data_IF_049035893280
#
_entry.id   IF_049035893280
#
_cell.length_a   1.000
_cell.length_b   1.000
_cell.length_c   1.000
_cell.angle_alpha   90.00
_cell.angle_beta   90.00
_cell.angle_gamma   90.00
#
_symmetry.space_group_name_H-M   'P 1'
#
loop_
_entity.id
_entity.type
_entity.pdbx_description
1 polymer ?
#
# COMPACT_ATOMS: atom_id res chain seq x y z
N UNK A 1 34.33 17.52 10.49
CA UNK A 1 33.01 16.62 10.52
C UNK A 1 32.46 16.75 12.33
N UNK A 2 30.87 17.12 12.21
CA UNK A 2 30.28 17.60 13.41
C UNK A 2 29.37 16.60 13.47
N UNK A 3 28.74 16.16 14.43
CA UNK A 3 27.88 15.44 15.32
C UNK A 3 26.65 16.33 15.25
N UNK A 4 25.63 15.92 14.64
CA UNK A 4 24.52 16.52 14.74
C UNK A 4 23.60 14.83 15.40
N UNK A 5 22.57 15.59 16.64
CA UNK A 5 21.27 14.92 17.10
C UNK A 5 20.25 15.08 16.23
N UNK A 6 19.66 13.89 16.17
CA UNK A 6 18.33 13.87 15.45
C UNK A 6 17.31 13.23 16.19
N UNK A 7 16.40 13.30 16.04
CA UNK A 7 14.65 12.66 16.37
C UNK A 7 14.07 12.18 15.53
N UNK A 8 13.46 11.58 15.63
CA UNK A 8 12.08 10.77 14.55
C UNK A 8 10.82 11.81 15.55
N UNK A 9 10.05 12.40 14.91
CA UNK A 9 8.56 12.66 14.99
C UNK A 9 8.18 11.53 15.41
N UNK A 10 7.44 11.74 16.99
CA UNK A 10 6.68 10.33 17.21
C UNK A 10 7.18 9.41 18.09
N UNK A 11 8.39 9.47 17.57
CA UNK A 11 9.89 8.42 18.44
C UNK A 11 10.14 8.72 19.85
N UNK A 12 10.59 9.95 19.64
CA UNK A 12 11.00 10.81 21.23
C UNK A 12 12.61 9.87 22.00
N UNK A 13 13.72 9.55 20.78
CA UNK A 13 14.61 8.91 21.00
C UNK A 13 15.59 9.63 19.89
N UNK A 14 16.10 10.59 20.46
CA UNK A 14 17.55 11.06 19.82
C UNK A 14 18.55 10.38 19.88
N UNK A 15 19.28 10.54 18.26
CA UNK A 15 20.46 9.40 18.17
C UNK A 15 21.10 10.62 17.46
N UNK A 16 22.98 10.29 17.05
CA UNK A 16 23.71 11.24 17.05
C UNK A 16 23.78 10.55 15.43
N UNK A 17 24.38 11.72 14.42
CA UNK A 17 24.66 11.37 13.01
C UNK A 17 25.81 12.34 12.69
N UNK A 18 26.87 11.62 12.17
CA UNK A 18 28.42 12.02 12.03
C UNK A 18 28.46 12.68 10.38
N UNK A 19 28.26 14.23 10.64
CA UNK A 19 28.44 14.54 9.05
C UNK A 19 29.30 15.51 8.59
N UNK A 20 29.45 15.47 7.16
CA UNK A 20 30.30 16.45 6.43
C UNK A 20 30.14 16.81 5.28
N UNK A 21 29.66 18.00 4.94
CA UNK A 21 29.14 18.24 3.64
C UNK A 21 27.27 18.88 3.46
N UNK A 22 26.49 18.48 2.68
CA UNK A 22 25.22 19.12 2.43
C UNK A 22 24.03 18.29 3.42
N UNK A 23 22.66 18.41 3.02
CA UNK A 23 21.83 17.93 3.63
C UNK A 23 20.94 16.76 3.11
N UNK A 24 22.13 16.58 1.57
CA UNK A 24 21.60 15.38 1.29
C UNK A 24 22.50 14.32 1.92
N UNK A 25 23.60 14.50 2.28
CA UNK A 25 24.82 13.77 2.81
C UNK A 25 24.12 13.18 4.55
N UNK A 26 23.12 14.39 4.83
CA UNK A 26 22.96 13.76 6.39
C UNK A 26 21.73 13.01 5.91
N UNK A 27 20.68 13.31 5.40
CA UNK A 27 19.63 12.48 5.00
C UNK A 27 20.08 10.58 5.01
N UNK A 28 21.23 10.74 3.88
CA UNK A 28 22.04 9.69 3.78
C UNK A 28 22.32 8.87 5.04
N UNK A 29 22.90 10.06 6.10
CA UNK A 29 23.45 9.39 7.09
C UNK A 29 22.00 8.59 8.20
N UNK A 30 21.30 9.59 8.26
CA UNK A 30 19.90 9.12 8.96
C UNK A 30 19.29 8.02 8.73
N UNK A 31 19.46 7.88 7.46
CA UNK A 31 18.97 6.26 6.46
C UNK A 31 19.81 5.16 6.98
N UNK A 32 20.84 5.42 7.16
CA UNK A 32 21.86 4.48 7.52
C UNK A 32 21.86 4.04 9.40
N UNK A 33 21.70 4.75 9.47
CA UNK A 33 21.35 5.00 11.17
C UNK A 33 20.49 4.07 11.69
N UNK A 34 19.09 4.68 10.98
CA UNK A 34 17.94 3.90 10.77
C UNK A 34 17.35 2.88 10.20
N UNK A 35 18.78 2.52 9.85
CA UNK A 35 18.02 1.04 8.26
C UNK A 35 16.73 1.39 7.69
N UNK A 36 16.88 2.53 7.18
CA UNK A 36 15.56 2.95 6.41
C UNK A 36 15.70 2.30 5.09
N UNK A 37 14.78 1.73 4.49
CA UNK A 37 14.99 0.99 3.35
C UNK A 37 14.43 2.04 2.12
N UNK A 38 13.51 3.16 2.34
CA UNK A 38 13.23 3.94 1.30
C UNK A 38 14.48 4.83 0.97
N UNK A 39 13.95 5.76 -1.07
CA UNK A 39 15.76 6.63 -1.03
C UNK A 39 15.50 7.83 -0.17
N UNK A 40 16.68 8.00 0.37
CA UNK A 40 16.67 9.10 1.26
C UNK A 40 16.60 10.66 0.82
N UNK A 41 16.79 11.23 -0.27
CA UNK A 41 15.98 12.04 -0.75
C UNK A 41 14.49 12.38 -0.39
N UNK A 42 13.79 11.20 -0.15
CA UNK A 42 12.17 11.57 0.66
C UNK A 42 12.11 11.39 2.15
N UNK A 43 13.12 11.70 2.73
CA UNK A 43 13.09 12.63 4.45
C UNK A 43 13.02 14.00 4.52
N UNK A 44 12.43 14.65 4.94
CA UNK A 44 12.13 15.87 5.44
C UNK A 44 12.80 16.41 6.65
N UNK A 45 13.80 17.10 6.81
CA UNK A 45 14.32 17.73 7.88
C UNK A 45 14.34 18.75 8.26
N UNK A 46 13.98 19.22 9.45
CA UNK A 46 13.85 20.53 9.79
C UNK A 46 15.27 20.82 11.25
N UNK A 47 15.14 21.71 11.02
CA UNK A 47 16.57 22.43 12.13
C UNK A 47 15.48 22.76 13.11
N UNK A 48 15.67 22.12 14.57
CA UNK A 48 14.97 23.07 15.64
C UNK A 48 15.59 23.83 16.42
N UNK A 49 15.19 24.87 16.77
CA UNK A 49 15.78 25.82 18.21
C UNK A 49 14.87 25.66 18.90
N UNK A 50 16.54 25.74 20.05
CA UNK A 50 15.75 25.91 21.88
C UNK A 50 15.48 24.13 22.31
N UNK A 51 15.43 23.11 21.38
CA UNK A 51 15.36 21.64 22.12
C UNK A 51 16.31 20.96 22.36
N UNK A 52 16.34 20.60 23.51
CA UNK A 52 17.26 20.32 24.56
C UNK A 52 16.57 19.08 25.34
N UNK A 53 17.64 18.29 25.60
CA UNK A 53 17.75 17.27 26.82
C UNK A 53 17.80 17.29 28.19
N UNK A 54 17.03 17.93 28.87
CA UNK A 54 17.57 18.09 30.36
C UNK A 54 18.29 16.71 31.08
N UNK A 55 18.87 17.22 31.82
CA UNK A 55 19.68 16.18 33.10
C UNK A 55 18.72 15.10 33.31
N UNK A 56 17.34 15.16 33.80
CA UNK A 56 16.24 14.12 34.28
C UNK A 56 15.73 13.63 33.49
N UNK A 57 16.16 13.30 31.99
CA UNK A 57 15.91 13.04 30.42
C UNK A 57 14.68 13.76 29.80
N UNK A 58 13.96 14.73 30.62
CA UNK A 58 12.93 15.26 30.01
C UNK A 58 13.18 16.11 28.71
N UNK A 59 12.59 16.38 27.63
CA UNK A 59 12.57 17.18 26.46
C UNK A 59 12.36 18.72 26.86
N UNK A 60 12.62 19.63 26.99
CA UNK A 60 12.47 21.37 26.80
C UNK A 60 13.11 21.58 25.52
N UNK A 61 11.86 22.34 24.67
CA UNK A 61 11.54 22.98 24.00
C UNK A 61 11.72 24.71 24.15
N UNK A 62 12.81 25.39 24.00
CA UNK A 62 12.55 27.02 24.94
C UNK A 62 12.40 27.06 26.55
N UNK A 63 12.89 26.45 26.82
CA UNK A 63 12.49 25.92 28.61
C UNK A 63 11.20 25.68 29.02
N UNK A 64 10.34 25.29 28.12
CA UNK A 64 8.90 24.72 28.38
C UNK A 64 9.06 22.95 27.90
N UNK A 65 8.28 22.07 28.92
CA UNK A 65 8.14 20.55 28.79
C UNK A 65 7.78 20.33 27.28
N UNK A 66 8.77 18.96 26.20
CA UNK A 66 7.59 18.46 25.05
C UNK A 66 8.06 17.42 25.45
N UNK A 67 6.96 16.65 25.13
CA UNK A 67 6.62 14.91 24.80
C UNK A 67 7.05 14.89 23.83
N UNK A 68 8.28 14.48 23.11
CA UNK A 68 8.01 14.10 21.61
C UNK A 68 7.83 12.80 20.96
N UNK A 69 7.70 11.92 22.20
CA UNK A 69 6.57 10.74 21.90
C UNK A 69 4.96 11.47 21.35
N UNK A 70 4.87 12.21 21.52
CA UNK A 70 3.22 13.18 20.84
C UNK A 70 3.66 14.03 20.07
N UNK A 71 4.77 14.28 20.17
CA UNK A 71 4.72 15.97 19.59
C UNK A 71 5.02 15.17 18.20
N UNK A 72 3.91 16.33 16.46
CA UNK A 72 4.18 16.65 15.61
C UNK A 72 4.85 18.07 15.27
N UNK A 73 5.20 18.00 14.17
CA UNK A 73 6.02 18.86 13.32
C UNK A 73 5.50 20.35 14.18
N UNK A 74 3.87 20.26 14.29
CA UNK A 74 3.45 21.27 14.67
C UNK A 74 3.64 21.91 15.93
N UNK A 75 4.20 21.43 17.23
CA UNK A 75 4.04 21.06 18.55
C UNK A 75 5.62 22.10 18.38
N UNK A 76 6.32 22.12 17.15
CA UNK A 76 7.68 23.32 17.62
C UNK A 76 7.11 24.48 16.86
N UNK A 77 5.85 24.96 16.19
CA UNK A 77 5.79 26.11 15.59
C UNK A 77 6.84 26.87 14.86
N UNK A 78 7.21 27.89 14.90
CA UNK A 78 8.18 28.84 14.64
C UNK A 78 9.35 28.43 14.85
N UNK A 79 9.73 27.75 15.50
CA UNK A 79 11.68 27.57 15.97
C UNK A 79 11.64 26.26 15.12
N UNK A 80 11.04 25.85 13.98
CA UNK A 80 11.34 25.14 12.80
C UNK A 80 11.88 25.62 11.71
N UNK A 81 12.99 25.55 10.79
CA UNK A 81 13.12 25.86 9.68
C UNK A 81 13.11 24.99 9.23
N UNK A 82 12.82 24.40 7.79
CA UNK A 82 13.21 23.42 6.26
C UNK A 82 14.49 23.51 6.46
N UNK A 83 14.88 22.57 6.12
CA UNK A 83 16.61 22.22 5.20
C UNK A 83 16.44 21.59 4.01
N UNK A 84 16.90 22.23 2.73
CA UNK A 84 16.69 21.87 1.83
C UNK A 84 17.79 20.84 0.99
N UNK A 85 17.91 19.93 0.19
CA UNK A 85 18.98 18.91 0.47
C UNK A 85 20.14 19.45 -0.50
N UNK A 86 20.08 20.38 -0.89
CA UNK A 86 20.92 21.34 -1.65
C UNK A 86 21.80 22.15 -0.71
N UNK A 87 21.33 22.57 0.59
CA UNK A 87 22.02 23.29 1.50
C UNK A 87 23.13 22.63 1.95
N UNK A 88 24.16 23.62 2.30
CA UNK A 88 25.28 22.99 3.00
C UNK A 88 24.73 22.72 4.26
N UNK A 89 25.74 21.83 5.07
CA UNK A 89 25.50 21.62 6.70
C UNK A 89 25.56 23.08 7.72
N UNK A 90 26.97 23.65 7.14
CA UNK A 90 27.27 25.06 7.26
C UNK A 90 26.52 26.15 7.64
N UNK A 91 25.51 26.02 6.91
CA UNK A 91 24.66 27.55 6.23
C UNK A 91 23.58 27.19 7.35
N UNK A 92 23.26 25.57 7.28
CA UNK A 92 22.10 25.25 8.62
C UNK A 92 22.31 25.37 10.63
N UNK A 93 23.78 25.68 10.95
CA UNK A 93 24.15 25.36 11.76
C UNK A 93 25.02 26.58 11.92
N UNK A 94 24.98 27.59 13.16
CA UNK A 94 26.47 28.54 13.68
C UNK A 94 27.17 27.98 14.70
N UNK A 95 28.23 27.75 13.98
CA UNK A 95 29.29 26.51 14.85
C UNK A 95 29.88 27.62 15.91
N UNK A 96 29.19 28.60 16.22
CA UNK A 96 30.40 29.58 17.37
C UNK A 96 29.46 29.33 18.53
N UNK A 97 28.57 28.34 18.60
CA UNK A 97 28.18 28.17 20.15
C UNK A 97 28.35 27.20 21.01
N UNK A 98 28.87 26.97 21.77
CA UNK A 98 29.84 26.39 22.21
C UNK A 98 28.85 25.66 23.38
N UNK A 99 28.97 24.69 24.51
CA UNK A 99 29.11 23.49 23.85
C UNK A 99 27.65 22.80 23.84
N UNK A 100 28.03 21.90 22.87
CA UNK A 100 26.75 20.84 22.05
C UNK A 100 25.87 19.91 23.08
N UNK A 101 26.18 19.59 24.38
CA UNK A 101 25.51 18.70 25.16
C UNK A 101 24.25 18.76 25.56
N UNK A 102 23.74 17.51 24.62
CA UNK A 102 21.91 17.40 24.93
C UNK A 102 21.37 18.38 23.67
N UNK A 103 21.49 19.07 22.88
CA UNK A 103 20.82 19.96 22.04
C UNK A 103 20.65 18.46 21.02
N UNK A 104 19.25 18.67 20.41
CA UNK A 104 18.55 18.35 19.70
C UNK A 104 18.37 19.36 18.47
N UNK A 105 19.13 18.88 17.33
CA UNK A 105 19.64 19.88 16.10
C UNK A 105 18.46 19.43 15.19
N UNK A 106 18.07 18.56 15.10
CA UNK A 106 17.29 18.55 13.66
C UNK A 106 16.12 17.29 13.95
N UNK A 107 15.11 17.57 13.87
CA UNK A 107 13.78 16.65 13.61
C UNK A 107 13.39 16.35 12.24
N UNK A 108 13.28 14.89 12.54
CA UNK A 108 13.08 13.70 11.23
C UNK A 108 12.08 14.10 10.85
N UNK A 109 11.32 14.90 9.92
CA UNK A 109 9.69 14.24 9.73
C UNK A 109 9.43 13.27 8.75
N UNK A 110 9.04 12.38 9.93
CA UNK A 110 8.86 11.34 8.84
C UNK A 110 7.80 11.62 7.81
N UNK A 111 7.77 11.20 6.21
CA UNK A 111 6.91 11.18 5.39
C UNK A 111 5.45 10.94 5.74
N UNK A 112 4.92 11.21 7.01
CA UNK A 112 3.71 11.32 7.44
C UNK A 112 3.29 13.13 6.82
N UNK A 113 3.55 13.96 6.67
CA UNK A 113 3.44 14.80 5.90
C UNK A 113 3.31 14.66 4.36
N UNK A 114 3.90 14.00 3.90
CA UNK A 114 3.22 13.72 2.65
C UNK A 114 1.90 13.18 2.89
N UNK A 115 0.71 13.00 2.13
CA UNK A 115 -0.10 12.32 2.26
C UNK A 115 -0.48 11.17 1.46
N UNK A 116 0.48 9.84 2.58
CA UNK A 116 0.71 8.67 2.11
C UNK A 116 0.15 8.06 3.17
N UNK A 117 -0.63 8.06 3.31
CA UNK A 117 -2.01 7.51 3.99
C UNK A 117 -1.75 5.89 3.71
N UNK A 118 -0.90 5.10 2.56
CA UNK A 118 -0.61 3.92 2.62
C UNK A 118 0.50 3.24 3.85
N UNK A 119 1.07 4.34 4.25
CA UNK A 119 1.99 3.98 5.32
C UNK A 119 1.16 3.67 6.53
N UNK A 120 0.34 5.12 7.09
CA UNK A 120 -0.59 4.88 7.87
C UNK A 120 -1.93 3.83 7.86
N UNK A 121 -2.26 3.35 6.97
CA UNK A 121 -2.81 2.13 6.65
C UNK A 121 -2.25 0.76 6.68
N UNK A 122 -0.54 0.67 6.15
CA UNK A 122 0.02 -0.16 6.65
C UNK A 122 0.94 -0.60 8.15
N UNK A 123 0.88 0.63 8.94
CA UNK A 123 0.93 0.60 10.21
C UNK A 123 0.03 -0.11 11.09
N UNK A 124 -1.60 0.13 10.68
CA UNK A 124 -2.55 -0.66 11.08
C UNK A 124 -2.72 -1.97 10.85
N UNK A 125 -1.96 -2.46 9.52
CA UNK A 125 -2.58 -3.30 9.03
C UNK A 125 -1.74 -4.45 9.67
N UNK A 126 -0.47 -4.10 10.21
CA UNK A 126 1.15 -4.68 11.27
C UNK A 126 0.85 -4.76 12.07
N UNK A 127 0.06 -4.07 12.93
CA UNK A 127 -0.88 -4.08 14.46
C UNK A 127 -1.92 -5.18 14.27
N UNK A 128 -2.71 -5.62 13.32
CA UNK A 128 -3.63 -6.13 12.80
C UNK A 128 -2.50 -7.97 12.39
N UNK A 129 -1.60 -7.55 12.22
CA UNK A 129 -0.89 -8.87 11.92
C UNK A 129 -0.11 -9.41 12.96
N UNK A 130 0.09 -8.64 13.76
CA UNK A 130 1.12 -8.88 14.67
C UNK A 130 0.43 -9.51 16.07
N UNK A 131 -0.90 -8.61 16.17
CA UNK A 131 -2.32 -9.36 17.07
C UNK A 131 -2.81 -11.41 16.78
N UNK A 132 -3.16 -11.19 15.21
CA UNK A 132 -2.74 -12.33 14.72
C UNK A 132 -1.91 -13.27 15.15
N UNK A 133 -0.90 -13.26 14.83
CA UNK A 133 0.66 -13.84 15.13
C UNK A 133 0.14 -14.69 16.97
N UNK A 134 -0.31 -13.65 17.87
CA UNK A 134 -0.01 -13.80 18.95
C UNK A 134 -1.22 -14.89 19.36
N UNK A 135 -2.41 -15.18 18.59
CA UNK A 135 -3.40 -16.11 18.62
C UNK A 135 -3.30 -17.39 18.31
N UNK A 136 -2.32 -17.36 17.12
CA UNK A 136 -2.51 -18.67 16.17
C UNK A 136 -0.93 -19.32 16.05
N UNK A 137 0.17 -18.13 16.49
CA UNK A 137 1.81 -18.78 16.69
C UNK A 137 2.92 -18.88 15.36
N UNK A 138 3.33 -18.12 15.03
CA UNK A 138 4.23 -17.73 13.88
C UNK A 138 5.24 -17.02 14.02
N UNK A 139 6.52 -17.70 13.24
CA UNK A 139 7.96 -16.82 13.06
C UNK A 139 7.39 -15.74 12.18
N UNK A 140 7.50 -15.98 10.82
CA UNK A 140 7.15 -15.39 10.22
C UNK A 140 5.60 -14.28 9.94
N UNK A 141 5.40 -12.99 9.33
CA UNK A 141 4.47 -12.80 8.93
C UNK A 141 2.67 -13.45 8.75
N UNK A 142 1.99 -12.70 8.86
CA UNK A 142 0.56 -13.76 8.78
C UNK A 142 0.19 -14.09 7.43
N UNK A 143 0.01 -15.42 7.21
CA UNK A 143 0.13 -16.08 5.77
C UNK A 143 -1.00 -15.38 5.03
N UNK A 144 -1.17 -15.30 3.70
CA UNK A 144 -2.52 -14.23 3.43
C UNK A 144 -3.53 -15.41 3.47
N UNK A 145 -3.37 -16.35 2.99
CA UNK A 145 -4.60 -17.47 2.92
C UNK A 145 -5.43 -17.81 4.25
N UNK A 146 -4.42 -17.52 4.81
CA UNK A 146 -5.13 -17.33 6.30
C UNK A 146 -5.67 -16.46 7.51
N UNK A 147 -5.77 -14.98 6.52
CA UNK A 147 -6.27 -14.03 6.43
C UNK A 147 -7.59 -13.43 6.56
N UNK A 148 -8.51 -13.27 7.34
CA UNK A 148 -10.00 -13.43 7.13
C UNK A 148 -10.45 -11.74 7.25
N UNK A 149 -11.45 -10.87 6.95
CA UNK A 149 -12.10 -10.04 6.58
C UNK A 149 -12.19 -9.58 8.45
N UNK A 150 -12.51 -10.39 9.45
CA UNK A 150 -12.58 -10.03 10.32
C UNK A 150 -11.25 -9.19 11.08
N UNK A 151 -10.34 -10.08 10.45
CA UNK A 151 -8.97 -9.84 11.10
C UNK A 151 -8.32 -8.08 10.33
N UNK A 152 -8.94 -7.90 9.23
CA UNK A 152 -8.36 -6.39 8.79
C UNK A 152 -9.62 -5.15 7.90
N UNK A 153 -10.64 -5.91 8.08
CA UNK A 153 -11.83 -5.37 7.66
C UNK A 153 -12.02 -4.29 8.54
N UNK A 154 -11.45 -4.03 9.25
CA UNK A 154 -11.87 -2.35 10.38
C UNK A 154 -10.72 -1.17 9.82
N UNK A 155 -9.74 -1.53 8.91
CA UNK A 155 -8.76 -0.69 8.91
C UNK A 155 -9.34 -0.58 6.81
N UNK A 156 -9.77 -1.59 6.14
CA UNK A 156 -9.84 -1.40 4.74
C UNK A 156 -11.76 -0.42 4.83
N UNK A 157 -12.74 -0.82 5.48
CA UNK A 157 -13.77 -0.10 5.64
C UNK A 157 -13.28 1.08 5.99
N UNK A 158 -12.43 2.14 6.14
CA UNK A 158 -12.18 3.35 6.61
C UNK A 158 -12.09 4.13 5.67
N UNK A 159 -11.16 3.20 4.65
CA UNK A 159 -10.74 4.05 3.15
C UNK A 159 -11.04 3.12 1.96
N UNK A 160 -12.68 2.61 1.99
CA UNK A 160 -13.18 1.75 0.75
C UNK A 160 -14.20 2.49 0.57
N UNK A 161 -14.01 3.33 -1.07
CA UNK A 161 -15.18 3.93 -0.95
C UNK A 161 -15.85 3.66 -2.27
N UNK A 162 -16.87 3.05 -2.16
CA UNK A 162 -18.33 2.44 -3.46
C UNK A 162 -18.25 3.23 -3.96
N UNK A 163 -17.35 3.10 -5.79
CA UNK A 163 -17.30 3.88 -6.96
C UNK A 163 -16.72 3.65 -7.99
N UNK A 164 -18.25 3.66 -8.74
CA UNK A 164 -18.02 2.80 -10.76
C UNK A 164 -16.90 3.52 -11.00
N UNK A 165 -15.77 2.13 -11.66
CA UNK A 165 -14.56 2.26 -11.70
C UNK A 165 -15.11 2.71 -13.78
N UNK A 166 -14.21 3.33 -14.03
CA UNK A 166 -14.22 3.07 -15.57
C UNK A 166 -14.00 2.35 -16.82
N UNK A 167 -14.45 2.27 -17.53
CA UNK A 167 -14.94 1.16 -18.45
C UNK A 167 -14.18 1.64 -19.96
N UNK A 168 -13.72 0.69 -20.42
CA UNK A 168 -12.48 0.82 -21.98
C UNK A 168 -13.62 0.14 -22.78
N UNK A 169 -13.92 0.40 -23.93
CA UNK A 169 -14.85 -0.28 -24.72
C UNK A 169 -13.62 -1.01 -25.62
N UNK A 170 -14.52 -2.32 -25.93
CA UNK A 170 -13.91 -3.43 -26.54
C UNK A 170 -15.01 -3.61 -27.68
N UNK A 171 -13.88 -3.45 -28.99
CA UNK A 171 -14.86 -3.61 -30.62
C UNK A 171 -15.54 -4.99 -30.24
N UNK A 172 -16.55 -4.56 -30.99
CA UNK A 172 -17.44 -5.73 -30.97
C UNK A 172 -17.49 -7.31 -31.65
N UNK A 173 -16.91 -7.26 -32.24
CA UNK A 173 -15.89 -8.46 -33.18
C UNK A 173 -14.92 -9.48 -31.80
N UNK A 174 -14.27 -8.38 -31.00
CA UNK A 174 -13.37 -9.29 -30.01
C UNK A 174 -14.72 -9.49 -29.03
N UNK A 175 -15.44 -8.87 -28.16
CA UNK A 175 -16.73 -9.36 -27.47
C UNK A 175 -17.49 -10.44 -28.01
N UNK A 176 -17.22 -10.94 -29.04
CA UNK A 176 -18.31 -11.78 -29.81
C UNK A 176 -17.35 -12.91 -30.08
N UNK A 177 -16.11 -13.06 -29.95
CA UNK A 177 -15.38 -14.42 -30.21
C UNK A 177 -15.10 -14.79 -28.63
N UNK A 178 -15.18 -13.54 -27.39
CA UNK A 178 -14.92 -14.11 -25.92
C UNK A 178 -16.19 -14.39 -25.65
N UNK A 179 -17.38 -13.95 -26.11
CA UNK A 179 -18.95 -14.65 -25.96
C UNK A 179 -19.14 -15.88 -26.23
N UNK A 180 -18.57 -16.13 -27.42
CA UNK A 180 -18.66 -17.16 -28.33
C UNK A 180 -17.95 -18.87 -27.51
N UNK A 181 -16.11 -18.34 -27.07
CA UNK A 181 -15.66 -19.15 -26.88
C UNK A 181 -16.32 -19.47 -25.28
N UNK A 182 -16.56 -18.53 -24.23
CA UNK A 182 -17.45 -19.31 -23.11
C UNK A 182 -18.71 -19.63 -23.12
N UNK A 183 -19.40 -19.81 -24.11
CA UNK A 183 -20.87 -20.10 -24.63
C UNK A 183 -19.96 -21.58 -25.04
N UNK A 184 -19.24 -22.16 -25.96
CA UNK A 184 -18.96 -23.17 -25.79
C UNK A 184 -17.90 -23.71 -24.75
N UNK A 185 -16.89 -23.33 -24.02
CA UNK A 185 -16.76 -23.93 -22.70
C UNK A 185 -17.98 -24.36 -22.14
N UNK A 186 -18.85 -23.31 -21.65
CA UNK A 186 -20.35 -23.56 -20.68
C UNK A 186 -21.11 -24.80 -20.74
N UNK A 187 -21.16 -25.24 -22.18
CA UNK A 187 -22.05 -26.10 -22.87
C UNK A 187 -21.25 -27.34 -22.51
N UNK A 188 -19.55 -27.45 -22.75
CA UNK A 188 -19.07 -28.59 -22.28
C UNK A 188 -18.72 -29.06 -20.98
N UNK A 189 -18.21 -27.66 -20.28
CA UNK A 189 -17.40 -27.46 -18.52
C UNK A 189 -19.69 -27.24 -18.03
N UNK A 190 -20.04 -27.03 -18.41
CA UNK A 190 -21.77 -26.63 -17.09
C UNK A 190 -21.55 -24.95 -17.20
N UNK A 191 -22.65 -24.59 -16.94
CA UNK A 191 -23.04 -23.11 -16.79
C UNK A 191 -21.84 -22.92 -15.29
N UNK A 192 -21.97 -21.53 -15.19
CA UNK A 192 -20.86 -20.67 -14.37
C UNK A 192 -21.49 -20.25 -13.42
N UNK A 193 -23.02 -20.72 -12.63
CA UNK A 193 -23.69 -21.20 -11.82
C UNK A 193 -23.77 -22.20 -11.58
N UNK A 194 -23.48 -22.94 -9.84
CA UNK A 194 -24.00 -24.10 -9.56
C UNK A 194 -22.40 -25.15 -10.17
N UNK A 195 -21.96 -24.74 -11.12
CA UNK A 195 -20.77 -25.22 -11.58
C UNK A 195 -19.50 -25.84 -10.54
N UNK A 196 -18.53 -27.11 -10.92
CA UNK A 196 -17.30 -27.56 -10.46
C UNK A 196 -16.25 -26.30 -10.77
N UNK A 197 -15.28 -26.22 -9.54
CA UNK A 197 -13.94 -25.41 -9.50
C UNK A 197 -14.04 -25.45 -10.69
N UNK A 198 -13.32 -25.97 -11.59
CA UNK A 198 -12.87 -26.21 -12.98
C UNK A 198 -13.32 -25.55 -14.29
N UNK A 199 -14.83 -25.43 -13.80
CA UNK A 199 -15.82 -25.09 -14.86
C UNK A 199 -15.39 -22.85 -14.78
N UNK A 200 -15.74 -22.64 -13.37
CA UNK A 200 -15.19 -21.56 -13.07
C UNK A 200 -14.29 -20.86 -13.30
N UNK A 201 -13.24 -21.82 -12.99
CA UNK A 201 -11.19 -21.44 -13.41
C UNK A 201 -11.64 -20.85 -15.16
N UNK A 202 -12.09 -21.80 -15.77
CA UNK A 202 -12.16 -21.67 -17.33
C UNK A 202 -12.92 -20.45 -17.72
N UNK A 203 -13.82 -19.99 -16.99
CA UNK A 203 -14.11 -18.82 -17.01
C UNK A 203 -13.85 -17.52 -17.24
N UNK A 204 -13.21 -17.44 -15.46
CA UNK A 204 -12.53 -16.61 -15.24
C UNK A 204 -11.11 -16.53 -15.97
N UNK A 205 -10.51 -17.51 -16.38
CA UNK A 205 -8.76 -17.88 -16.95
C UNK A 205 -9.57 -17.09 -18.48
N UNK A 206 -10.44 -17.32 -19.09
CA UNK A 206 -10.25 -17.02 -20.74
C UNK A 206 -10.83 -15.53 -20.63
N UNK A 207 -12.05 -15.36 -19.82
CA UNK A 207 -11.99 -14.04 -19.53
C UNK A 207 -11.05 -12.63 -19.22
N UNK A 208 -10.08 -13.01 -18.33
CA UNK A 208 -9.15 -12.60 -18.08
C UNK A 208 -7.32 -12.86 -19.26
N UNK A 209 -6.93 -13.45 -19.77
CA UNK A 209 -6.73 -13.53 -21.08
C UNK A 209 -7.06 -13.00 -21.94
N UNK A 210 -8.17 -12.97 -22.44
CA UNK A 210 -9.01 -12.49 -23.44
C UNK A 210 -8.53 -11.09 -23.56
N UNK A 211 -8.85 -10.57 -22.18
CA UNK A 211 -8.64 -8.64 -22.19
C UNK A 211 -7.00 -8.54 -22.22
N UNK A 212 -6.42 -9.23 -21.50
CA UNK A 212 -4.33 -9.30 -21.21
C UNK A 212 -4.07 -9.40 -23.02
N UNK A 213 -4.64 -10.36 -23.96
CA UNK A 213 -4.30 -10.04 -25.25
C UNK A 213 -4.81 -8.88 -26.02
N UNK A 214 -5.66 -8.08 -25.61
CA UNK A 214 -6.00 -6.69 -26.14
C UNK A 214 -4.94 -5.48 -26.00
N UNK A 215 -4.19 -5.53 -25.16
CA UNK A 215 -3.32 -4.60 -24.15
C UNK A 215 -1.81 -4.90 -25.00
N UNK A 216 -1.15 -4.35 -25.81
CA UNK A 216 0.40 -4.75 -26.00
C UNK A 216 1.60 -4.68 -24.37
N UNK A 217 2.03 -5.18 -24.27
CA UNK A 217 3.11 -5.08 -23.27
C UNK A 217 2.12 -5.87 -21.74
N UNK A 218 0.85 -6.21 -21.76
CA UNK A 218 0.58 -6.79 -20.57
C UNK A 218 1.13 -8.05 -20.66
N UNK A 219 1.44 -8.76 -19.54
CA UNK A 219 2.09 -10.00 -19.55
C UNK A 219 1.51 -10.52 -18.25
N UNK A 220 0.37 -11.96 -18.21
CA UNK A 220 -0.08 -12.40 -17.66
C UNK A 220 0.77 -13.35 -16.64
N UNK A 221 0.84 -12.82 -15.40
CA UNK A 221 1.96 -13.42 -14.18
C UNK A 221 0.80 -14.76 -13.48
N UNK A 222 1.13 -15.85 -13.45
CA UNK A 222 0.15 -16.71 -12.56
C UNK A 222 0.95 -17.22 -11.22
N UNK A 223 0.82 -17.22 -10.26
CA UNK A 223 0.64 -17.99 -9.44
C UNK A 223 2.18 -17.12 -8.58
N UNK A 224 2.20 -16.14 -8.29
CA UNK A 224 3.45 -15.36 -8.10
C UNK A 224 3.40 -14.92 -6.38
N UNK A 225 4.56 -15.15 -6.15
CA UNK A 225 4.27 -14.89 -4.52
C UNK A 225 4.87 -13.41 -4.52
N UNK A 226 4.06 -13.43 -3.06
CA UNK A 226 4.24 -11.85 -2.51
C UNK A 226 4.53 -11.64 -1.61
N UNK A 227 5.34 -10.79 -1.39
CA UNK A 227 5.80 -10.36 0.24
C UNK A 227 6.49 -8.99 -0.06
N UNK A 228 5.52 -8.00 1.34
CA UNK A 228 5.40 -6.86 1.50
C UNK A 228 6.95 -6.68 2.40
N UNK A 229 7.03 -5.77 1.70
CA UNK A 229 8.90 -5.21 2.54
C UNK A 229 8.43 -4.26 3.56
N UNK A 230 7.87 -3.71 3.71
CA UNK A 230 7.42 -3.23 5.30
C UNK A 230 5.85 -3.35 5.78
N UNK A 231 4.93 -4.11 4.71
CA UNK A 231 3.55 -5.07 5.13
C UNK A 231 4.10 -6.55 5.93
N UNK A 232 3.68 -6.57 7.01
CA UNK A 232 4.09 -7.92 7.52
C UNK A 232 3.09 -9.20 7.12
N UNK A 233 3.52 -9.43 5.52
CA UNK A 233 2.21 -10.23 4.87
C UNK A 233 2.81 -11.01 4.13
N UNK A 234 2.99 -12.42 3.74
CA UNK A 234 3.41 -13.16 2.26
C UNK A 234 2.36 -14.00 2.06
N UNK A 235 2.70 -14.61 0.89
CA UNK A 235 1.94 -15.32 0.09
C UNK A 235 2.27 -16.05 -1.14
N UNK A 236 1.13 -16.54 -1.52
CA UNK A 236 0.96 -16.78 -2.94
C UNK A 236 -0.34 -15.73 -3.54
N UNK A 237 0.01 -15.01 -4.73
CA UNK A 237 -2.02 -14.70 -5.36
C UNK A 237 -1.49 -15.42 -6.92
N UNK A 238 -2.32 -16.93 -6.40
CA UNK A 238 -3.28 -17.46 -7.21
C UNK A 238 -4.77 -16.85 -7.63
N UNK A 239 -4.85 -16.97 -8.93
CA UNK A 239 -6.15 -16.35 -9.03
C UNK A 239 -7.43 -16.74 -8.08
N UNK A 240 -7.41 -16.62 -7.05
CA UNK A 240 -8.13 -17.12 -5.51
C UNK A 240 -9.68 -17.56 -6.04
N UNK A 241 -10.10 -17.90 -6.53
CA UNK A 241 -11.59 -18.51 -6.35
C UNK A 241 -12.28 -18.76 -5.09
N UNK A 242 -13.15 -18.32 -4.32
CA UNK A 242 -13.27 -18.56 -3.09
C UNK A 242 -14.66 -18.80 -2.36
N UNK A 243 -15.17 -19.55 -1.72
CA UNK A 243 -16.42 -20.06 -1.56
C UNK A 243 -16.91 -18.71 -0.97
N UNK A 244 -15.88 -17.87 -0.46
CA UNK A 244 -17.04 -16.83 0.58
C UNK A 244 -16.14 -15.27 0.32
N UNK A 245 -17.17 -13.98 -0.54
CA UNK A 245 -16.59 -13.37 -0.92
C UNK A 245 -15.81 -12.05 0.20
N UNK A 246 -16.18 -11.78 1.32
CA UNK A 246 -15.47 -11.41 2.09
C UNK A 246 -13.90 -11.54 2.64
N UNK A 247 -13.91 -12.84 2.74
CA UNK A 247 -12.34 -13.31 3.13
C UNK A 247 -11.36 -13.30 1.81
N UNK A 248 -12.07 -13.44 0.29
CA UNK A 248 -11.40 -13.04 -0.73
C UNK A 248 -11.22 -11.77 -1.07
N UNK A 249 -11.93 -10.54 -0.43
CA UNK A 249 -11.56 -9.61 -0.47
C UNK A 249 -10.14 -9.15 0.80
N UNK A 250 -10.32 -9.24 1.59
CA UNK A 250 -9.28 -9.59 2.91
C UNK A 250 -8.19 -9.69 1.54
N UNK A 251 -7.49 -10.55 1.40
CA UNK A 251 -6.55 -11.32 0.57
C UNK A 251 -6.34 -10.29 -0.33
N UNK A 252 -7.27 -10.10 -1.71
CA UNK A 252 -7.13 -9.11 -2.31
C UNK A 252 -6.29 -7.79 -2.28
N UNK A 253 -7.14 -7.22 -1.00
CA UNK A 253 -7.01 -5.90 -0.91
C UNK A 253 -5.14 -6.13 0.21
N UNK A 254 -4.98 -7.22 0.76
CA UNK A 254 -3.93 -7.41 1.88
C UNK A 254 -2.72 -7.62 0.27
N UNK A 255 -2.78 -8.49 -0.73
CA UNK A 255 -2.15 -8.55 -2.08
C UNK A 255 -1.67 -7.55 -2.40
N UNK A 256 -3.12 -6.50 -2.40
CA UNK A 256 -3.01 -5.08 -3.21
C UNK A 256 -1.98 -4.17 -2.48
N UNK A 257 -1.91 -4.27 -1.31
CA UNK A 257 -0.99 -3.85 -0.09
C UNK A 257 0.48 -3.83 -0.41
N UNK A 258 0.50 -5.79 -0.07
CA UNK A 258 2.01 -6.11 -0.61
C UNK A 258 2.93 -5.70 -1.81
N UNK A 259 1.75 -5.83 -3.06
CA UNK A 259 2.66 -5.15 -4.20
C UNK A 259 2.56 -4.07 -4.29
N UNK A 260 2.01 -3.06 -3.83
CA UNK A 260 2.16 -1.41 -3.39
C UNK A 260 3.34 -1.30 -2.65
N UNK A 261 3.70 -1.96 -1.86
CA UNK A 261 4.91 -2.08 -0.94
C UNK A 261 6.04 -2.47 -1.08
N UNK A 262 5.62 -3.56 -2.28
CA UNK A 262 7.08 -4.11 -2.78
C UNK A 262 7.92 -3.59 -4.19
N UNK A 263 6.42 -2.90 -4.82
CA UNK A 263 6.66 -2.56 -6.15
C UNK A 263 6.97 -1.14 -5.99
N UNK A 264 7.01 -0.32 -4.91
CA UNK A 264 7.11 1.24 -4.82
C UNK A 264 5.45 1.89 -5.86
N UNK A 265 4.86 1.41 -5.63
CA UNK A 265 3.55 2.01 -6.88
C UNK A 265 2.40 2.60 -5.94
N UNK A 266 2.36 3.76 -6.56
CA UNK A 266 0.50 4.58 -5.88
C UNK A 266 -0.69 3.64 -6.29
N UNK A 267 -0.90 3.27 -7.02
CA UNK A 267 -2.11 2.44 -8.01
C UNK A 267 -1.62 0.73 -7.88
N UNK A 268 -2.59 0.07 -7.23
CA UNK A 268 -2.59 -1.24 -8.06
C UNK A 268 -3.99 -1.58 -7.94
N UNK A 269 -4.58 -3.02 -8.62
CA UNK A 269 -5.45 -3.20 -9.13
C UNK A 269 -6.35 -4.26 -8.98
N UNK A 270 -6.97 -4.76 -8.34
CA UNK A 270 -7.57 -6.08 -7.57
C UNK A 270 -8.66 -6.43 -7.85
N UNK A 271 -8.71 -7.84 -7.92
CA UNK A 271 -10.28 -8.38 -8.55
C UNK A 271 -10.58 -9.68 -7.69
N UNK A 272 -11.39 -9.72 -7.12
CA UNK A 272 -12.04 -10.86 -5.86
C UNK A 272 -13.36 -11.39 -7.08
N UNK A 273 -13.32 -12.69 -7.43
CA UNK A 273 -14.30 -12.94 -8.39
C UNK A 273 -14.92 -15.13 -7.91
N UNK A 274 -15.80 -15.37 -8.08
CA UNK A 274 -16.79 -16.50 -8.18
C UNK A 274 -17.06 -16.88 -9.48
N UNK A 275 -16.68 -15.69 -10.41
CA UNK A 275 -16.90 -16.16 -11.75
C UNK A 275 -18.56 -15.68 -11.84
N UNK A 276 -19.64 -15.56 -11.26
CA UNK A 276 -20.72 -14.75 -11.57
C UNK A 276 -20.26 -13.35 -10.61
N UNK A 277 -20.00 -13.13 -9.72
CA UNK A 277 -19.59 -11.89 -9.38
C UNK A 277 -18.58 -11.78 -9.18
N UNK A 278 -18.01 -10.43 -9.39
CA UNK A 278 -17.13 -9.77 -10.05
C UNK A 278 -17.04 -8.58 -8.70
N UNK A 279 -15.85 -8.00 -7.74
CA UNK A 279 -15.29 -7.16 -7.37
C UNK A 279 -14.20 -6.96 -8.01
N UNK A 280 -14.31 -5.19 -8.12
CA UNK A 280 -12.85 -4.63 -8.54
C UNK A 280 -12.33 -3.77 -7.47
N UNK A 281 -11.27 -3.24 -7.34
CA UNK A 281 -10.69 -2.64 -6.09
C UNK A 281 -9.64 -1.96 -7.38
N UNK A 282 -9.83 -0.54 -6.88
CA UNK A 282 -8.58 0.34 -7.23
C UNK A 282 -8.10 0.91 -5.88
N UNK A 283 -6.85 0.37 -5.77
CA UNK A 283 -6.13 0.76 -4.65
C UNK A 283 -5.40 1.98 -5.01
N UNK A 284 -4.80 2.81 -4.24
CA UNK A 284 -4.46 4.31 -4.12
C UNK A 284 -3.88 4.56 -2.62
N UNK A 285 -2.79 5.50 -2.95
CA UNK A 285 -2.66 5.94 -1.76
C UNK A 285 -2.99 6.13 -0.52
N UNK A 286 -4.34 7.11 -0.70
CA UNK A 286 -5.01 7.30 -0.07
C UNK A 286 -6.61 6.95 0.43
N UNK A 287 -6.76 6.38 -1.00
CA UNK A 287 -8.32 5.37 -0.61
C UNK A 287 -8.26 3.98 -1.23
N UNK A 288 -9.34 3.41 -1.07
CA UNK A 288 -9.78 2.18 -2.24
C UNK A 288 -10.91 2.27 -2.85
N UNK A 289 -10.94 2.71 -4.15
CA UNK A 289 -12.48 2.46 -4.94
C UNK A 289 -12.61 0.59 -4.97
N UNK A 290 -14.06 0.93 -4.85
CA UNK A 290 -14.84 -0.62 -5.18
C UNK A 290 -16.12 -0.66 -5.86
N UNK A 291 -15.69 -1.27 -6.46
CA UNK A 291 -17.23 -1.69 -7.51
C UNK A 291 -16.99 -3.04 -7.83
N UNK A 292 -18.37 -3.47 -8.10
CA UNK A 292 -19.12 -4.56 -7.71
C UNK A 292 -20.45 -4.66 -8.99
N UNK A 293 -19.88 -5.89 -9.69
CA UNK A 293 -20.35 -6.20 -10.94
C UNK A 293 -21.28 -7.64 -10.44
N UNK A 294 -22.38 -8.09 -10.94
CA UNK A 294 -22.88 -9.25 -11.07
C UNK A 294 -23.27 -9.98 -12.83
N UNK A 295 -22.57 -11.17 -12.93
CA UNK A 295 -23.25 -11.79 -13.81
C UNK A 295 -24.13 -11.92 -13.90
N UNK A 296 -25.37 -11.33 -15.04
CA UNK A 296 -26.60 -12.33 -14.98
C UNK A 296 -26.59 -13.02 -16.12
N UNK A 297 -27.57 -14.57 -15.70
CA UNK A 297 -27.60 -15.48 -16.06
C UNK A 297 -29.09 -15.86 -16.78
N UNK A 298 -28.87 -16.14 -18.15
CA UNK A 298 -30.12 -16.47 -18.69
C UNK A 298 -30.63 -17.97 -18.12
N UNK A 299 -32.01 -18.25 -18.48
CA UNK A 299 -32.64 -19.45 -18.60
C UNK A 299 -31.20 -20.74 -19.04
N UNK A 300 -30.64 -20.52 -19.84
CA UNK A 300 -29.74 -21.39 -20.58
C UNK A 300 -28.43 -22.02 -19.57
N UNK A 301 -28.46 -21.09 -18.23
CA UNK A 301 -27.44 -20.74 -17.25
C UNK A 301 -26.17 -20.55 -17.96
N UNK A 302 -26.34 -19.31 -19.28
CA UNK A 302 -25.22 -18.53 -19.78
C UNK A 302 -25.04 -17.08 -19.28
N UNK A 303 -24.10 -16.42 -19.06
CA UNK A 303 -24.16 -15.18 -19.00
C UNK A 303 -24.76 -14.50 -20.20
N UNK A 304 -25.49 -12.91 -19.51
CA UNK A 304 -25.63 -12.45 -20.51
C UNK A 304 -24.85 -11.40 -21.06
N UNK A 305 -24.48 -11.56 -23.11
CA UNK A 305 -23.62 -10.45 -23.28
C UNK A 305 -23.41 -8.52 -22.38
N UNK A 306 -24.14 -8.76 -22.18
CA UNK A 306 -24.44 -7.45 -21.75
C UNK A 306 -23.88 -7.43 -20.40
N UNK A 307 -23.92 -8.22 -19.34
CA UNK A 307 -23.49 -7.99 -18.21
C UNK A 307 -21.86 -8.53 -18.16
N UNK A 308 -21.34 -9.37 -19.00
CA UNK A 308 -20.12 -9.89 -19.75
C UNK A 308 -19.08 -8.31 -19.98
N UNK A 309 -19.86 -8.00 -20.95
CA UNK A 309 -19.24 -6.96 -20.99
C UNK A 309 -18.77 -6.15 -20.70
N UNK A 310 -19.70 -5.57 -19.63
CA UNK A 310 -19.43 -4.59 -18.89
C UNK A 310 -18.43 -4.99 -17.70
N UNK A 311 -18.33 -6.63 -17.17
CA UNK A 311 -17.08 -6.92 -16.42
C UNK A 311 -15.60 -6.74 -17.28
N UNK A 312 -16.12 -6.71 -18.52
CA UNK A 312 -14.62 -7.20 -19.31
C UNK A 312 -14.48 -5.67 -19.93
N UNK A 313 -14.82 -4.95 -20.13
CA UNK A 313 -14.33 -3.27 -20.62
C UNK A 313 -13.91 -2.54 -19.27
N UNK A 314 -13.99 -3.45 -17.95
CA UNK A 314 -13.69 -3.08 -16.38
C UNK A 314 -12.29 -3.28 -16.22
N UNK A 315 -12.07 -4.56 -16.55
CA UNK A 315 -10.65 -5.26 -16.85
C UNK A 315 -10.01 -4.48 -17.82
N UNK A 316 -10.62 -4.31 -18.99
CA UNK A 316 -10.02 -3.23 -19.88
C UNK A 316 -9.27 -2.15 -19.55
N UNK A 317 -10.41 -1.30 -19.07
CA UNK A 317 -9.93 -0.06 -18.24
C UNK A 317 -8.53 -0.09 -17.63
N UNK A 318 -8.36 -1.17 -16.62
CA UNK A 318 -7.87 -1.35 -15.57
C UNK A 318 -6.29 -1.36 -16.22
N UNK A 319 -6.29 -2.35 -17.43
CA UNK A 319 -4.85 -2.49 -18.06
C UNK A 319 -4.49 -1.22 -19.00
N UNK A 320 -5.66 -0.46 -19.63
CA UNK A 320 -5.19 0.81 -20.62
C UNK A 320 -5.12 2.20 -19.41
N UNK A 321 -5.16 2.19 -18.47
CA UNK A 321 -4.98 3.37 -17.33
C UNK A 321 -3.95 3.51 -16.42
N UNK A 322 -2.72 2.45 -16.99
CA UNK A 322 -1.34 2.32 -16.41
C UNK A 322 -0.31 3.81 -16.90
#
# INVERSE_FOLDING_TARGET
MFTVFCVVEGEGRPFPVDIAGTVGHLKEGIKKAKMYQFPSDQLDLYRVEGLVQAQDGQFLLNGNPIDLTRASLDSFGGHKANMPAASLISECFDTTNAPLARKIHVVVARLDDFPNTSYKRWTKLDAAMDQYKSWHGGVYGAPLADVSWSDVGWVFDKCTIHQELPREVIAPDHMGALYACLKLGTKALGGVVGSNESARLFFITSTLVHVACLVDGVNMLMQEKVVGNQLKVHGQLDFVLWHSMENAMAQVLLGCEAVADEDMVDVVYGIATNGVKWMFFKRESTEILKMEVEIQVGDDHRPTLESLQRVVETIHAMFVSQ
#
